data_IF_068126403807
#
_entry.id   IF_068126403807
#
_cell.length_a   1.000
_cell.length_b   1.000
_cell.length_c   1.000
_cell.angle_alpha   90.00
_cell.angle_beta   90.00
_cell.angle_gamma   90.00
#
_symmetry.space_group_name_H-M   'P 1'
#
loop_
_entity.id
_entity.type
_entity.pdbx_description
1 polymer ?
#
# COMPACT_ATOMS: atom_id res chain seq x y z
N UNK A 1 -1.29 -22.02 -3.70
CA UNK A 1 -0.44 -21.22 -4.31
C UNK A 1 0.59 -20.03 -3.58
N UNK A 2 1.56 -19.64 -4.03
CA UNK A 2 2.39 -18.87 -3.25
C UNK A 2 2.04 -17.71 -2.17
N UNK A 3 2.63 -18.17 -1.48
CA UNK A 3 2.52 -16.44 -0.37
C UNK A 3 2.79 -15.36 -1.18
N UNK A 4 2.59 -14.60 -1.00
CA UNK A 4 3.23 -12.79 -0.70
C UNK A 4 3.74 -12.54 0.14
N UNK A 5 3.10 -12.19 1.69
CA UNK A 5 2.80 -12.05 2.81
C UNK A 5 2.37 -12.99 3.90
N UNK A 6 2.98 -13.56 4.56
CA UNK A 6 2.38 -14.42 6.03
C UNK A 6 2.90 -13.97 7.07
N UNK A 7 2.02 -13.22 8.01
CA UNK A 7 1.87 -13.10 9.07
C UNK A 7 2.00 -13.93 10.36
N UNK A 8 2.37 -14.54 11.31
CA UNK A 8 2.61 -15.28 12.32
C UNK A 8 2.65 -15.18 13.74
N UNK A 9 1.46 -15.20 14.27
CA UNK A 9 1.36 -14.78 16.22
C UNK A 9 1.77 -13.16 16.19
N UNK A 10 1.17 -12.32 15.21
CA UNK A 10 1.61 -10.91 15.12
C UNK A 10 1.36 -9.84 16.44
N UNK A 11 2.03 -9.74 17.12
CA UNK A 11 1.78 -8.89 18.80
C UNK A 11 2.53 -7.32 18.64
N UNK A 12 1.68 -6.54 18.56
CA UNK A 12 2.18 -5.11 19.13
C UNK A 12 1.50 -4.55 19.98
N UNK A 13 2.54 -3.77 21.03
CA UNK A 13 1.47 -2.89 21.55
C UNK A 13 2.56 -1.70 22.25
N UNK A 14 1.30 -0.37 22.43
CA UNK A 14 2.38 0.95 22.86
C UNK A 14 1.77 1.05 23.96
N UNK A 15 2.83 1.10 25.37
CA UNK A 15 2.97 1.58 26.59
C UNK A 15 2.20 -0.20 27.25
N UNK A 16 0.89 0.43 27.61
CA UNK A 16 -0.08 -0.62 27.85
C UNK A 16 -0.73 -0.99 27.07
N UNK A 17 -1.46 -0.62 26.06
CA UNK A 17 -1.97 -0.65 24.90
C UNK A 17 -1.68 -2.01 23.97
N UNK A 18 -2.69 -3.20 24.16
CA UNK A 18 -2.03 -4.01 23.11
C UNK A 18 -2.73 -3.77 21.85
N UNK A 19 -2.07 -3.55 20.80
CA UNK A 19 -3.27 -2.93 19.42
C UNK A 19 -2.96 -4.09 18.23
N UNK A 20 -1.82 -4.75 18.44
CA UNK A 20 -2.18 -6.18 17.65
C UNK A 20 -2.26 -7.55 18.55
N UNK A 21 -3.24 -8.54 18.41
CA UNK A 21 -3.12 -9.21 19.73
C UNK A 21 -3.28 -10.67 19.18
N UNK A 22 -2.07 -11.15 18.10
CA UNK A 22 -2.02 -12.65 18.25
C UNK A 22 -2.02 -12.77 16.48
N UNK A 23 -2.09 -11.96 15.63
CA UNK A 23 -2.91 -12.04 14.05
C UNK A 23 -1.48 -13.05 13.47
N UNK A 24 -2.40 -14.04 12.95
CA UNK A 24 -2.03 -14.84 11.97
C UNK A 24 -2.58 -15.10 10.67
N UNK A 25 -1.94 -14.59 9.72
CA UNK A 25 -2.89 -14.63 8.09
C UNK A 25 -1.39 -15.20 6.81
N UNK A 26 -2.23 -15.56 5.89
CA UNK A 26 -1.33 -15.55 4.97
C UNK A 26 -2.38 -15.00 3.33
N UNK A 27 -1.39 -14.01 2.69
CA UNK A 27 -2.02 -13.12 1.65
C UNK A 27 -1.07 -14.13 0.71
N UNK A 28 -1.93 -14.51 -0.57
CA UNK A 28 -1.37 -15.11 -1.60
C UNK A 28 -1.41 -13.99 -2.96
N UNK A 29 -0.01 -14.88 -3.61
CA UNK A 29 0.92 -13.82 -4.11
C UNK A 29 -0.49 -13.38 -5.30
N UNK A 30 -0.53 -12.04 -6.59
CA UNK A 30 -1.33 -12.31 -7.46
C UNK A 30 -2.41 -12.05 -7.09
N UNK A 31 -2.88 -11.54 -6.04
CA UNK A 31 -4.39 -11.05 -5.94
C UNK A 31 -3.97 -9.49 -4.88
N UNK A 32 -5.55 -9.31 -4.77
CA UNK A 32 -5.80 -8.19 -4.04
C UNK A 32 -6.42 -8.52 -2.77
N UNK A 33 -5.82 -8.15 -1.63
CA UNK A 33 -6.32 -8.27 -0.48
C UNK A 33 -6.63 -7.06 0.23
N UNK A 34 -8.46 -7.21 0.71
CA UNK A 34 -8.70 -5.82 1.58
C UNK A 34 -8.51 -6.16 2.70
N UNK A 35 -8.27 -5.05 3.88
CA UNK A 35 -7.88 -5.24 4.94
C UNK A 35 -9.66 -4.11 5.91
N UNK A 36 -10.61 -4.39 6.07
CA UNK A 36 -11.53 -2.83 6.35
C UNK A 36 -11.42 -3.06 7.69
N UNK A 37 -11.77 -1.98 8.36
CA UNK A 37 -12.03 -1.71 9.88
C UNK A 37 -11.63 -0.28 10.38
N UNK A 38 -12.33 0.15 11.37
CA UNK A 38 -12.46 1.29 11.96
C UNK A 38 -10.87 1.91 11.94
N UNK A 39 -10.77 3.59 12.15
CA UNK A 39 -9.68 3.97 12.54
C UNK A 39 -9.35 3.62 14.26
N UNK A 40 -8.18 3.37 14.15
CA UNK A 40 -7.49 2.77 15.29
C UNK A 40 -7.78 1.03 15.57
N UNK A 41 -8.19 0.09 14.44
CA UNK A 41 -7.90 -0.78 14.93
C UNK A 41 -7.14 -1.93 15.19
N UNK A 42 -5.68 -0.87 14.28
CA UNK A 42 -4.87 -1.78 13.72
C UNK A 42 -4.11 -1.96 12.46
N UNK A 43 -5.10 -1.63 11.78
CA UNK A 43 -4.17 -1.48 10.01
C UNK A 43 -3.40 -1.29 9.79
N UNK A 44 -2.97 0.18 9.86
CA UNK A 44 -1.58 0.76 9.57
C UNK A 44 -0.79 -0.02 10.45
N UNK A 45 -1.02 -0.08 11.69
CA UNK A 45 0.40 -0.60 12.33
C UNK A 45 0.62 -1.53 11.90
N UNK A 46 -0.19 -2.85 11.48
CA UNK A 46 -0.18 -4.16 11.01
C UNK A 46 0.54 -3.90 9.74
N UNK A 47 0.69 -3.28 8.95
CA UNK A 47 0.87 -2.54 7.59
C UNK A 47 2.79 -1.66 7.62
N UNK A 48 2.71 -1.74 9.26
CA UNK A 48 3.97 -1.08 9.27
C UNK A 48 4.92 -1.87 9.72
N UNK A 49 4.07 -3.09 10.27
CA UNK A 49 5.08 -4.33 10.52
C UNK A 49 5.64 -5.33 9.35
N UNK A 50 4.75 -5.41 8.38
CA UNK A 50 4.91 -6.04 7.05
C UNK A 50 6.23 -5.07 6.49
N UNK A 51 6.12 -3.70 6.50
CA UNK A 51 7.10 -2.91 5.50
C UNK A 51 8.59 -2.77 6.51
N UNK A 52 8.38 -3.61 8.03
CA UNK A 52 9.61 -3.26 8.66
C UNK A 52 10.17 -2.16 9.14
N UNK A 53 8.82 -1.26 9.58
CA UNK A 53 8.98 0.15 9.97
C UNK A 53 8.55 -0.38 11.42
N UNK A 54 8.18 -1.08 11.66
CA UNK A 54 7.59 -1.45 13.27
C UNK A 54 8.23 -2.68 13.34
N UNK A 55 9.10 -2.93 14.77
CA UNK A 55 9.61 -4.40 15.20
C UNK A 55 7.93 -5.10 15.80
N UNK A 56 7.53 -6.02 15.73
CA UNK A 56 6.47 -6.76 16.32
C UNK A 56 7.25 -6.84 18.22
N UNK A 57 6.54 -7.36 18.70
CA UNK A 57 6.81 -7.39 20.10
C UNK A 57 6.68 -9.44 20.70
N UNK A 58 6.27 -9.53 19.01
CA UNK A 58 5.92 -11.27 19.16
C UNK A 58 5.58 -11.35 17.67
N UNK A 59 5.85 -12.74 17.43
CA UNK A 59 5.49 -13.41 16.31
C UNK A 59 6.48 -12.86 14.59
N UNK A 60 6.07 -12.92 13.80
CA UNK A 60 6.82 -13.11 12.47
C UNK A 60 6.07 -12.66 11.26
N UNK A 61 6.94 -11.77 10.47
CA UNK A 61 6.24 -11.22 9.34
C UNK A 61 7.46 -12.16 8.38
N UNK A 62 7.34 -12.71 6.81
CA UNK A 62 7.52 -12.98 5.78
C UNK A 62 6.74 -12.36 4.30
N UNK A 63 7.72 -11.92 3.95
CA UNK A 63 7.51 -11.26 2.57
C UNK A 63 8.31 -11.74 1.29
N UNK A 64 7.27 -12.70 0.70
CA UNK A 64 7.93 -13.50 -0.14
C UNK A 64 8.86 -14.68 0.34
N UNK A 65 9.10 -15.37 1.44
CA UNK A 65 9.59 -15.84 2.36
C UNK A 65 10.83 -15.30 2.93
N UNK A 66 11.56 -14.44 3.14
CA UNK A 66 12.11 -13.82 3.55
C UNK A 66 11.66 -13.24 4.85
N UNK A 67 12.06 -13.28 6.16
CA UNK A 67 11.66 -12.83 7.39
C UNK A 67 12.11 -11.18 7.29
N UNK A 68 11.49 -10.50 7.78
CA UNK A 68 11.39 -8.87 7.97
C UNK A 68 12.00 -9.14 9.54
N UNK A 69 13.11 -8.01 9.37
CA UNK A 69 14.06 -7.79 10.73
C UNK A 69 15.11 -9.24 11.06
N UNK A 70 15.20 -10.14 9.88
CA UNK A 70 16.28 -11.22 10.60
C UNK A 70 16.86 -11.44 8.94
N UNK A 71 15.95 -12.15 7.69
CA UNK A 71 17.12 -11.87 6.47
C UNK A 71 16.85 -10.45 5.50
N UNK A 72 15.72 -9.93 6.03
CA UNK A 72 15.78 -8.44 5.15
C UNK A 72 15.02 -7.58 6.16
N UNK A 73 15.82 -6.52 6.78
CA UNK A 73 15.48 -5.00 6.96
C UNK A 73 13.57 -4.36 6.47
N UNK A 74 13.61 -4.43 5.22
CA UNK A 74 12.55 -4.23 4.63
C UNK A 74 12.28 -4.57 3.15
N UNK A 75 11.23 -5.31 2.86
CA UNK A 75 10.55 -6.03 1.49
C UNK A 75 11.00 -5.41 0.72
N UNK A 76 11.57 -6.27 -0.02
CA UNK A 76 12.51 -5.47 -1.45
C UNK A 76 11.06 -5.67 -3.06
N UNK A 77 11.55 -4.93 -3.88
CA UNK A 77 10.37 -4.55 -5.05
C UNK A 77 8.86 -4.18 -4.34
N UNK A 78 8.68 -3.66 -3.75
CA UNK A 78 7.77 -3.56 -3.00
C UNK A 78 7.44 -1.50 -2.59
N UNK A 79 6.08 -1.29 -3.80
CA UNK A 79 5.22 -0.24 -3.30
C UNK A 79 4.70 0.87 -2.19
N UNK A 80 4.85 1.23 -1.81
CA UNK A 80 3.88 1.60 -0.82
C UNK A 80 3.17 2.71 -0.16
N UNK A 81 2.40 3.03 0.10
CA UNK A 81 1.58 4.27 1.02
C UNK A 81 1.07 4.14 2.22
N UNK A 82 2.24 4.22 2.92
CA UNK A 82 1.70 4.39 5.07
C UNK A 82 1.27 5.81 5.38
N UNK A 83 0.06 5.97 5.50
CA UNK A 83 -0.24 7.72 6.22
C UNK A 83 -0.45 8.19 4.82
N UNK A 84 0.30 9.47 5.01
CA UNK A 84 0.03 10.64 3.75
C UNK A 84 1.96 10.63 3.06
N UNK A 85 1.78 10.78 2.03
CA UNK A 85 2.33 10.68 1.11
C UNK A 85 3.90 11.92 1.49
N UNK A 86 4.62 12.17 1.56
CA UNK A 86 5.32 12.84 2.37
C UNK A 86 6.48 13.49 0.98
N UNK A 87 5.63 14.41 0.05
CA UNK A 87 6.13 15.50 -1.18
C UNK A 87 6.68 16.61 -0.80
N UNK A 88 7.93 17.16 -1.29
CA UNK A 88 8.16 18.46 -1.21
C UNK A 88 7.20 19.32 -1.80
N UNK A 89 6.80 20.18 -1.09
CA UNK A 89 5.56 21.13 -1.90
C UNK A 89 6.31 22.22 -2.60
N UNK A 90 7.25 22.08 -2.59
CA UNK A 90 8.02 23.22 -3.33
C UNK A 90 8.55 23.00 -5.28
N UNK A 91 8.30 21.74 -5.77
CA UNK A 91 8.46 21.15 -6.71
C UNK A 91 7.32 21.01 -7.32
N UNK A 92 7.58 20.30 -8.52
CA UNK A 92 6.68 19.67 -9.26
C UNK A 92 6.53 17.94 -8.58
N UNK A 93 5.30 17.64 -8.87
CA UNK A 93 5.31 15.91 -9.04
C UNK A 93 6.03 15.51 -10.00
N UNK A 94 6.69 15.61 -10.96
CA UNK A 94 7.72 14.70 -11.53
C UNK A 94 8.90 15.00 -11.00
N UNK A 95 9.20 16.35 -10.56
CA UNK A 95 10.67 16.29 -10.05
C UNK A 95 10.61 15.39 -8.33
N UNK A 96 9.33 15.21 -7.53
CA UNK A 96 9.44 14.83 -6.60
C UNK A 96 9.47 13.38 -7.01
N UNK A 97 8.87 12.53 -8.15
CA UNK A 97 9.12 11.07 -8.20
C UNK A 97 10.22 10.93 -8.38
N UNK A 98 11.37 11.47 -9.56
CA UNK A 98 12.50 12.00 -10.05
C UNK A 98 13.51 11.58 -9.24
N UNK A 99 14.13 12.86 -8.22
CA UNK A 99 14.54 12.07 -7.19
C UNK A 99 14.14 11.05 -6.29
N UNK A 100 13.04 10.28 -6.07
CA UNK A 100 13.31 8.92 -5.37
C UNK A 100 13.62 8.05 -6.16
N UNK A 101 13.39 7.93 -7.58
CA UNK A 101 13.82 7.26 -8.48
C UNK A 101 15.47 7.37 -8.51
N UNK A 102 16.05 8.19 -7.98
CA UNK A 102 17.58 8.65 -8.50
C UNK A 102 17.82 7.91 -7.09
N UNK A 103 17.37 7.40 -6.15
CA UNK A 103 17.79 6.46 -5.11
C UNK A 103 17.83 5.47 -5.15
N UNK A 104 17.24 4.73 -6.14
CA UNK A 104 17.27 3.43 -6.53
C UNK A 104 18.25 3.17 -8.03
N UNK A 105 18.14 4.18 -8.45
CA UNK A 105 18.54 4.07 -10.04
C UNK A 105 17.91 3.00 -10.85
N UNK A 106 16.71 2.66 -10.89
CA UNK A 106 16.20 1.24 -11.80
C UNK A 106 15.26 1.80 -12.69
N UNK A 107 15.01 3.04 -12.40
CA UNK A 107 13.79 3.36 -13.63
C UNK A 107 14.36 4.79 -13.81
N UNK A 108 13.86 5.18 -15.27
CA UNK A 108 14.23 6.52 -16.03
C UNK A 108 12.71 7.51 -15.97
N UNK A 109 12.97 8.44 -17.19
CA UNK A 109 12.14 9.76 -17.01
C UNK A 109 11.01 8.84 -17.60
N UNK A 110 10.98 8.13 -18.64
CA UNK A 110 10.06 7.61 -19.19
C UNK A 110 9.00 6.77 -18.39
N UNK A 111 9.38 6.06 -17.48
CA UNK A 111 8.28 5.43 -16.61
C UNK A 111 8.24 6.04 -15.56
N UNK A 112 8.71 7.39 -15.03
CA UNK A 112 8.24 8.14 -14.10
C UNK A 112 6.61 8.77 -14.90
N UNK A 113 7.09 9.26 -16.14
CA UNK A 113 6.14 10.02 -16.86
C UNK A 113 4.83 9.08 -17.22
N UNK A 114 5.26 7.87 -17.19
CA UNK A 114 4.30 6.82 -17.47
C UNK A 114 3.41 6.74 -16.13
N UNK A 115 3.80 6.77 -15.03
CA UNK A 115 3.12 6.58 -13.81
C UNK A 115 2.58 7.53 -13.33
N UNK A 116 2.50 8.30 -13.99
CA UNK A 116 2.11 10.07 -13.35
C UNK A 116 0.57 9.89 -14.04
N UNK A 117 1.05 9.53 -15.65
CA UNK A 117 -0.22 9.76 -16.82
C UNK A 117 -0.94 8.71 -16.24
N UNK A 118 -0.68 7.70 -15.68
CA UNK A 118 -1.72 6.23 -15.67
C UNK A 118 -2.52 6.44 -14.17
N UNK A 119 -1.97 7.38 -13.59
CA UNK A 119 -3.46 7.93 -12.16
C UNK A 119 -3.53 9.02 -12.43
N UNK A 120 -3.86 9.22 -14.25
CA UNK A 120 -4.63 10.73 -14.20
C UNK A 120 -4.11 11.82 -13.98
N UNK A 121 -2.85 12.07 -13.59
CA UNK A 121 -2.04 13.52 -13.42
C UNK A 121 -1.17 13.95 -14.95
N UNK A 122 -1.32 15.04 -15.23
CA UNK A 122 -0.65 15.52 -16.30
C UNK A 122 1.06 15.11 -16.27
N UNK A 123 1.88 14.68 -16.69
CA UNK A 123 3.22 14.22 -16.53
C UNK A 123 4.10 15.50 -16.75
N UNK A 124 3.89 16.60 -17.40
CA UNK A 124 4.46 17.36 -17.63
C UNK A 124 4.02 19.00 -17.03
N UNK A 125 3.06 18.67 -16.11
CA UNK A 125 2.69 20.10 -15.11
C UNK A 125 4.05 19.87 -14.38
N UNK A 126 3.97 21.83 -14.60
CA UNK A 126 5.12 22.15 -13.93
C UNK A 126 4.38 22.79 -12.43
N UNK A 127 3.11 22.90 -12.03
CA UNK A 127 2.14 22.74 -10.78
C UNK A 127 3.29 22.21 -9.59
N UNK A 128 3.19 23.33 -8.52
CA UNK A 128 4.06 22.57 -7.73
C UNK A 128 3.09 21.65 -6.44
N UNK A 129 3.27 20.79 -6.05
CA UNK A 129 2.82 19.74 -4.94
C UNK A 129 2.23 20.65 -4.05
N UNK A 130 2.57 21.90 -3.69
CA UNK A 130 1.97 22.36 -2.26
C UNK A 130 0.37 23.27 -2.88
N UNK A 131 0.44 22.79 -4.19
CA UNK A 131 -0.73 23.75 -5.18
C UNK A 131 -1.92 22.31 -5.19
N UNK A 132 -1.64 21.21 -5.05
CA UNK A 132 -2.21 19.90 -5.05
C UNK A 132 -3.41 19.97 -4.68
N UNK A 133 -4.61 19.63 -4.97
CA UNK A 133 -5.96 18.61 -4.24
C UNK A 133 -5.67 18.00 -3.34
N UNK A 134 -6.08 17.45 -2.22
CA UNK A 134 -5.96 16.08 -1.58
C UNK A 134 -5.99 14.76 -2.67
N UNK A 135 -6.93 14.80 -3.70
CA UNK A 135 -6.90 13.87 -4.08
C UNK A 135 -5.40 13.67 -5.49
N UNK A 136 -5.26 14.93 -5.80
CA UNK A 136 -3.85 14.80 -6.55
C UNK A 136 -2.97 14.35 -5.79
N UNK A 137 -2.60 14.94 -4.41
CA UNK A 137 -1.74 14.40 -3.63
C UNK A 137 -1.44 13.07 -3.77
N UNK A 138 -3.03 11.63 -3.34
CA UNK A 138 -3.22 10.89 -3.20
C UNK A 138 -2.86 10.00 -4.62
N UNK A 139 -3.50 11.07 -5.62
CA UNK A 139 -3.16 10.10 -6.86
C UNK A 139 -1.75 9.82 -7.00
N UNK A 140 -0.68 11.05 -6.47
CA UNK A 140 0.83 11.22 -6.86
C UNK A 140 1.03 10.30 -6.00
N UNK A 141 0.84 9.94 -4.78
CA UNK A 141 1.24 8.87 -3.70
C UNK A 141 1.40 7.48 -4.63
N UNK A 142 0.55 7.41 -5.04
CA UNK A 142 -0.04 5.60 -6.22
C UNK A 142 0.68 6.07 -7.38
N UNK A 143 1.75 7.16 -7.70
CA UNK A 143 2.11 6.68 -9.25
C UNK A 143 3.82 6.52 -8.23
N UNK A 144 3.83 7.05 -7.51
CA UNK A 144 5.19 6.70 -6.44
C UNK A 144 5.19 5.25 -6.31
N UNK A 145 4.29 4.86 -5.92
CA UNK A 145 4.09 3.47 -5.27
C UNK A 145 4.35 2.26 -6.50
N UNK A 146 3.74 2.44 -7.88
CA UNK A 146 3.77 1.79 -9.29
C UNK A 146 4.50 1.92 -9.59
N UNK A 147 5.78 3.12 -9.93
CA UNK A 147 6.33 3.67 -11.29
C UNK A 147 7.73 2.88 -10.95
N UNK A 148 8.14 1.98 -9.82
CA UNK A 148 9.24 0.86 -10.11
C UNK A 148 8.82 -0.57 -10.77
N UNK A 149 7.40 -0.87 -10.94
CA UNK A 149 6.92 -2.22 -10.95
C UNK A 149 7.02 -3.15 -10.26
N UNK A 150 6.51 -2.64 -9.16
CA UNK A 150 5.97 -3.55 -7.77
C UNK A 150 5.66 -5.24 -7.95
N UNK A 151 6.65 -5.79 -7.32
CA UNK A 151 5.49 -7.24 -6.81
C UNK A 151 4.67 -7.08 -6.11
N UNK A 152 4.91 -6.42 -4.85
CA UNK A 152 3.69 -6.24 -3.99
C UNK A 152 3.32 -4.63 -3.85
N UNK A 153 1.94 -4.59 -3.67
CA UNK A 153 1.72 -2.98 -3.15
C UNK A 153 0.98 -2.78 -2.03
N UNK A 154 1.67 -2.32 -0.86
CA UNK A 154 0.67 -2.08 0.35
C UNK A 154 -0.12 -0.41 0.51
N UNK A 155 -1.17 -0.06 0.45
CA UNK A 155 -2.11 1.47 0.42
C UNK A 155 -2.57 1.00 1.57
N UNK A 156 -2.15 2.01 2.54
CA UNK A 156 -2.95 2.58 3.77
C UNK A 156 -3.79 3.81 2.77
N UNK A 157 -5.57 3.41 3.29
CA UNK A 157 -6.41 4.06 2.52
C UNK A 157 -6.25 4.88 1.42
N UNK A 158 -6.16 4.06 0.33
CA UNK A 158 -5.48 4.98 -1.42
C UNK A 158 -6.33 5.94 -2.03
N UNK A 159 -7.60 5.91 -1.65
CA UNK A 159 -8.97 6.10 -2.03
C UNK A 159 -9.41 7.52 -1.24
N UNK A 160 -8.63 8.07 -0.34
CA UNK A 160 -8.70 8.98 0.47
C UNK A 160 -8.76 10.45 -0.44
N UNK A 161 -9.61 11.25 -0.26
CA UNK A 161 -9.83 12.48 -0.93
C UNK A 161 -9.88 12.36 -2.65
N UNK A 162 -10.39 11.22 -2.93
CA UNK A 162 -10.62 10.91 -4.29
C UNK A 162 -12.04 11.29 -4.31
N UNK A 163 -12.68 11.74 -5.30
CA UNK A 163 -13.80 11.71 -5.92
C UNK A 163 -14.56 10.04 -6.65
N UNK A 164 -15.87 9.86 -6.92
CA UNK A 164 -16.44 8.57 -7.21
C UNK A 164 -15.85 8.26 -8.66
N UNK A 165 -15.29 9.41 -9.43
CA UNK A 165 -14.92 8.88 -10.46
C UNK A 165 -13.48 8.44 -10.47
N UNK A 166 -12.50 9.22 -9.81
CA UNK A 166 -11.55 9.55 -9.50
C UNK A 166 -11.13 7.50 -8.61
N UNK A 167 -11.82 7.16 -7.87
CA UNK A 167 -11.99 5.77 -7.20
C UNK A 167 -12.35 4.69 -8.10
N UNK A 168 -12.36 5.15 -9.01
CA UNK A 168 -13.23 4.03 -9.88
C UNK A 168 -11.83 3.78 -10.89
N UNK A 169 -11.14 5.08 -11.32
CA UNK A 169 -9.59 4.81 -12.25
C UNK A 169 -8.81 4.48 -11.44
N UNK A 170 -8.52 4.39 -10.22
CA UNK A 170 -7.44 3.50 -9.35
C UNK A 170 -7.80 2.38 -9.03
N UNK A 171 -9.22 1.77 -8.89
CA UNK A 171 -9.76 0.32 -8.74
C UNK A 171 -9.41 -0.43 -10.45
N UNK A 172 -9.66 0.40 -11.03
CA UNK A 172 -9.15 -0.20 -12.69
C UNK A 172 -7.26 -0.24 -12.88
N UNK A 173 -6.97 0.75 -12.10
CA UNK A 173 -5.67 0.39 -12.51
C UNK A 173 -4.97 -0.72 -11.50
N UNK A 174 -5.71 -0.84 -10.26
CA UNK A 174 -5.22 -1.89 -9.59
C UNK A 174 -5.94 -3.39 -10.23
N UNK A 175 -6.65 -3.62 -10.60
CA UNK A 175 -6.92 -4.70 -11.89
C UNK A 175 -5.77 -5.10 -12.62
N UNK A 176 -5.46 -4.11 -13.18
CA UNK A 176 -4.41 -3.98 -14.71
C UNK A 176 -3.18 -4.51 -13.95
N UNK A 177 -2.83 -4.02 -12.81
CA UNK A 177 -1.94 -4.25 -11.72
C UNK A 177 -1.40 -6.12 -11.70
N UNK A 178 -3.04 -6.22 -10.92
CA UNK A 178 -3.10 -7.62 -10.41
C UNK A 178 -3.15 -8.76 -11.77
N UNK A 179 -3.60 -8.35 -12.73
CA UNK A 179 -3.30 -9.30 -14.26
C UNK A 179 -2.09 -9.35 -14.40
N UNK A 180 -1.01 -7.94 -14.23
CA UNK A 180 0.00 -8.31 -14.54
C UNK A 180 0.94 -9.36 -13.31
N UNK A 181 0.34 -9.40 -12.43
CA UNK A 181 1.08 -10.00 -11.20
C UNK A 181 1.55 -9.52 -10.06
N UNK A 182 0.96 -7.99 -9.86
CA UNK A 182 1.46 -7.80 -8.69
C UNK A 182 0.44 -7.96 -7.69
N UNK A 183 0.81 -8.37 -6.34
CA UNK A 183 -0.08 -8.43 -5.24
C UNK A 183 -0.27 -7.14 -4.70
N UNK A 184 -1.71 -6.98 -4.24
CA UNK A 184 -2.24 -5.74 -3.49
C UNK A 184 -2.47 -5.80 -2.41
N UNK A 185 -2.14 -5.22 -0.84
CA UNK A 185 -2.76 -5.24 0.21
C UNK A 185 -3.05 -3.99 0.16
N UNK A 186 -4.34 -3.77 0.76
CA UNK A 186 -5.15 -2.22 0.70
C UNK A 186 -6.12 -2.18 2.26
N UNK A 187 -5.74 -1.35 2.74
CA UNK A 187 -6.50 -0.96 3.79
C UNK A 187 -7.24 0.15 3.80
N UNK A 188 -8.82 0.03 3.88
CA UNK A 188 -10.04 0.93 3.32
C UNK A 188 -11.42 0.86 4.26
N UNK A 189 -11.86 1.73 4.37
CA UNK A 189 -13.34 1.67 5.30
C UNK A 189 -14.62 1.88 4.73
N UNK A 190 -14.70 1.74 3.28
CA UNK A 190 -15.57 1.18 2.70
C UNK A 190 -15.53 -0.29 1.75
N UNK A 191 -16.72 -0.71 2.22
CA UNK A 191 -17.07 -1.82 2.58
C UNK A 191 -17.60 -2.12 0.58
N UNK A 192 -18.42 -1.41 -0.07
CA UNK A 192 -18.80 -1.48 -1.10
C UNK A 192 -17.57 -1.55 -2.40
N UNK A 193 -16.59 -0.67 -2.23
CA UNK A 193 -15.67 -0.67 -3.01
C UNK A 193 -14.35 -1.84 -3.35
N UNK A 194 -14.37 -2.64 -1.45
CA UNK A 194 -13.46 -3.46 -1.27
C UNK A 194 -13.95 -4.87 -1.96
N UNK A 195 -15.79 -5.24 -1.68
CA UNK A 195 -16.24 -6.65 -2.48
C UNK A 195 -15.98 -7.23 -3.52
N UNK A 196 -16.09 -5.45 -4.88
CA UNK A 196 -16.09 -5.33 -5.90
C UNK A 196 -14.18 -6.02 -6.24
N UNK A 197 -13.75 -4.73 -5.56
CA UNK A 197 -12.02 -4.88 -6.19
C UNK A 197 -11.46 -6.13 -5.61
N UNK A 198 -11.53 -6.56 -4.50
CA UNK A 198 -10.76 -7.66 -3.75
C UNK A 198 -11.05 -8.85 -4.05
N UNK A 199 -10.23 -9.50 -4.27
CA UNK A 199 -10.26 -11.46 -3.87
C UNK A 199 -10.53 -12.00 -2.53
N UNK A 200 -9.99 -11.36 -1.74
CA UNK A 200 -10.47 -11.41 -0.55
C UNK A 200 -10.35 -10.37 0.50
N UNK A 201 -11.02 -10.57 1.54
CA UNK A 201 -11.57 -9.19 2.56
C UNK A 201 -11.24 -9.37 3.89
N UNK A 202 -10.54 -8.77 4.83
CA UNK A 202 -10.48 -9.49 6.06
C UNK A 202 -11.21 -7.88 6.91
N UNK A 203 -11.20 -8.40 7.63
CA UNK A 203 -12.17 -7.30 8.70
C UNK A 203 -10.98 -7.67 10.25
N UNK A 204 -10.59 -6.00 10.42
CA UNK A 204 -9.47 -6.02 11.49
C UNK A 204 -10.68 -5.33 12.49
N UNK A 205 -10.20 -5.88 13.43
CA UNK A 205 -11.52 -5.51 14.73
C UNK A 205 -10.68 -5.82 15.98
N UNK A 206 -10.28 -4.84 16.86
CA UNK A 206 -9.89 -4.33 17.95
C UNK A 206 -7.92 -5.17 17.73
N UNK A 207 -7.97 -5.19 17.12
CA UNK A 207 -6.11 -5.87 16.68
C UNK A 207 -6.14 -7.25 16.55
N UNK A 208 -7.84 -8.00 16.37
CA UNK A 208 -7.66 -9.14 15.69
C UNK A 208 -8.33 -8.88 13.98
N UNK A 209 -8.00 -10.34 13.18
CA UNK A 209 -8.27 -10.13 12.07
C UNK A 209 -8.81 -11.26 11.12
N UNK A 210 -10.15 -11.10 10.64
CA UNK A 210 -11.06 -12.26 10.54
C UNK A 210 -11.06 -12.14 8.75
N UNK A 211 -11.15 -13.42 7.78
CA UNK A 211 -11.09 -13.24 6.99
C UNK A 211 -12.99 -13.40 6.54
N UNK A 212 -14.03 -12.01 5.65
CA UNK A 212 -15.27 -11.77 5.97
C UNK A 212 -15.84 -12.16 4.47
N UNK A 213 -14.65 -11.86 3.58
CA UNK A 213 -14.99 -12.86 2.11
C UNK A 213 -13.93 -13.15 1.86
N UNK A 214 -13.93 -14.18 0.44
CA UNK A 214 -13.18 -14.77 -0.54
C UNK A 214 -13.82 -15.51 -1.80
N UNK A 215 -13.66 -14.79 -3.26
CA UNK A 215 -13.59 -15.27 -4.50
C UNK A 215 -13.54 -16.76 -4.42
#
# INVERSE_FOLDING_TARGET
MKAAVKVKNLTKSFGKEKVLKGISHTFEAGQIHGIMGFNGSGKTVMFKCICGFLQPDRGSVYVYGKRIGKDIDFPENTGMIIESPGFLPYISGYENLKRLAQLNRKIGDTEIRDAIARVGLDPFSKKKVGQYSLGMRERLGIAQAIMERPKLLILDEPFNGLDKRGAQDVCELFVELKEKGTTILLAAHNVMEMEWLCDTVCEMDAGQLEVVYEK
#
